data_IF_397452404486
#
_entry.id   IF_397452404486
#
_cell.length_a   1.000
_cell.length_b   1.000
_cell.length_c   1.000
_cell.angle_alpha   90.00
_cell.angle_beta   90.00
_cell.angle_gamma   90.00
#
_symmetry.space_group_name_H-M   'P 1'
#
loop_
_entity.id
_entity.type
_entity.pdbx_description
1 polymer ?
#
# COMPACT_ATOMS: atom_id res chain seq x y z
N UNK A 1 -2.89 4.68 22.85
CA UNK A 1 -1.95 4.71 21.24
C UNK A 1 -3.45 4.57 20.58
N UNK A 2 -3.05 5.16 19.63
CA UNK A 2 -4.14 5.77 18.62
C UNK A 2 -4.59 4.34 17.55
N UNK A 3 -5.60 3.83 17.75
CA UNK A 3 -5.85 2.45 16.85
C UNK A 3 -6.12 3.47 15.29
N UNK A 4 -5.65 2.56 14.09
CA UNK A 4 -6.01 2.95 12.83
C UNK A 4 -7.17 2.40 12.47
N UNK A 5 -8.17 3.48 12.09
CA UNK A 5 -9.52 3.65 11.92
C UNK A 5 -10.06 2.77 10.52
N UNK A 6 -11.11 2.42 10.23
CA UNK A 6 -11.23 1.95 8.95
C UNK A 6 -11.21 3.32 7.91
N UNK A 7 -11.49 4.50 8.64
CA UNK A 7 -11.50 5.82 7.72
C UNK A 7 -10.29 6.23 7.50
N UNK A 8 -9.32 5.94 8.52
CA UNK A 8 -7.52 5.95 8.39
C UNK A 8 -7.16 4.97 6.86
N UNK A 9 -7.54 4.10 7.00
CA UNK A 9 -7.32 2.72 6.18
C UNK A 9 -7.55 3.31 4.87
N UNK A 10 -9.50 4.01 4.80
CA UNK A 10 -9.84 4.44 3.28
C UNK A 10 -8.96 5.48 3.21
N UNK A 11 -8.72 6.17 3.52
CA UNK A 11 -7.94 7.72 3.34
C UNK A 11 -6.40 6.93 2.82
N UNK A 12 -5.70 5.97 3.48
CA UNK A 12 -4.13 5.48 3.50
C UNK A 12 -4.59 4.79 1.55
N UNK A 13 -5.42 4.13 1.59
CA UNK A 13 -5.95 3.57 -0.03
C UNK A 13 -6.34 5.02 -0.92
N UNK A 14 -7.30 5.27 -0.50
CA UNK A 14 -7.57 6.52 -1.53
C UNK A 14 -6.36 7.39 -2.16
N UNK A 15 -4.92 7.80 -1.24
CA UNK A 15 -3.94 8.03 -1.97
C UNK A 15 -2.98 7.23 -2.10
N UNK A 16 -3.31 6.10 -1.88
CA UNK A 16 -2.48 4.85 -2.69
C UNK A 16 -2.98 4.73 -4.02
N UNK A 17 -4.09 4.50 -4.82
CA UNK A 17 -4.81 4.90 -5.66
C UNK A 17 -4.46 5.99 -6.68
N UNK A 18 -4.68 7.50 -5.62
CA UNK A 18 -4.33 8.38 -6.77
C UNK A 18 -2.72 8.17 -7.30
N UNK A 19 -2.25 7.79 -6.75
CA UNK A 19 -0.36 7.68 -6.86
C UNK A 19 0.22 6.31 -7.30
N UNK A 20 -1.28 5.69 -7.79
CA UNK A 20 -0.71 4.23 -8.00
C UNK A 20 -0.24 4.17 -9.77
N UNK A 21 -0.50 5.26 -10.72
CA UNK A 21 -0.10 5.03 -12.10
C UNK A 21 1.80 5.45 -12.11
N UNK A 22 1.80 6.67 -11.08
CA UNK A 22 3.25 7.22 -11.07
C UNK A 22 4.02 6.44 -10.18
N UNK A 23 4.18 5.73 -9.21
CA UNK A 23 4.53 4.57 -8.62
C UNK A 23 4.78 3.62 -9.57
N UNK A 24 3.75 2.91 -10.20
CA UNK A 24 3.89 1.67 -11.27
C UNK A 24 5.02 2.33 -12.14
N UNK A 25 4.72 3.60 -13.07
CA UNK A 25 5.85 4.34 -13.72
C UNK A 25 7.53 4.68 -13.28
N UNK A 26 7.58 4.84 -11.88
CA UNK A 26 8.28 4.98 -11.79
C UNK A 26 9.28 3.39 -10.84
N UNK A 27 8.66 2.62 -11.62
CA UNK A 27 9.32 0.90 -11.66
C UNK A 27 9.54 0.65 -12.41
N UNK A 28 8.91 1.49 -13.96
CA UNK A 28 8.89 0.78 -15.54
C UNK A 28 8.24 -0.35 -15.59
N UNK A 29 6.74 -0.23 -15.12
CA UNK A 29 6.09 -1.46 -14.92
C UNK A 29 4.84 -1.13 -16.00
N UNK A 30 4.54 -1.97 -16.60
CA UNK A 30 2.75 -2.34 -16.98
C UNK A 30 1.68 -2.59 -16.28
N UNK A 31 0.36 -2.43 -16.64
CA UNK A 31 -0.36 -2.45 -15.72
C UNK A 31 -0.81 -3.92 -15.52
N UNK A 32 0.22 -5.07 -16.42
CA UNK A 32 -0.19 -6.08 -16.75
C UNK A 32 1.16 -7.14 -15.75
N UNK A 33 1.94 -6.64 -15.62
CA UNK A 33 3.38 -6.86 -14.76
C UNK A 33 3.29 -5.86 -13.14
N UNK A 34 2.61 -5.20 -12.94
CA UNK A 34 2.23 -5.00 -11.48
C UNK A 34 1.27 -5.77 -11.34
N UNK A 35 -0.21 -5.82 -11.70
CA UNK A 35 -0.99 -7.32 -11.63
C UNK A 35 -0.24 -8.75 -11.52
N UNK A 36 0.65 -9.11 -12.28
CA UNK A 36 1.31 -10.27 -12.03
C UNK A 36 1.66 -10.57 -10.45
N UNK A 37 2.81 -9.36 -10.23
CA UNK A 37 3.29 -9.40 -8.91
C UNK A 37 2.54 -9.09 -7.87
N UNK A 38 1.52 -9.10 -8.25
CA UNK A 38 0.44 -8.52 -6.26
C UNK A 38 -0.40 -9.63 -6.87
N UNK A 39 -0.57 -10.46 -8.04
CA UNK A 39 -1.72 -11.55 -7.77
C UNK A 39 -2.73 -11.22 -8.09
N UNK A 40 -3.02 -10.46 -9.34
CA UNK A 40 -4.21 -9.44 -10.01
C UNK A 40 -3.77 -9.38 -11.28
N UNK A 41 -5.17 -9.63 -11.86
CA UNK A 41 -5.39 -9.64 -13.18
C UNK A 41 -4.95 -7.73 -13.69
N UNK A 42 -4.48 -7.87 -15.06
CA UNK A 42 -4.16 -6.39 -15.65
C UNK A 42 -5.93 -5.68 -15.55
N UNK A 43 -6.61 -6.24 -15.98
CA UNK A 43 -7.91 -5.25 -15.54
C UNK A 43 -8.34 -4.71 -14.40
N UNK A 44 -8.55 -5.74 -13.46
CA UNK A 44 -8.32 -5.28 -12.05
C UNK A 44 -7.35 -3.97 -11.91
N UNK A 45 -5.81 -3.92 -12.27
CA UNK A 45 -4.90 -2.93 -11.98
C UNK A 45 -5.84 -1.29 -13.14
N UNK A 46 -5.79 -1.79 -14.07
CA UNK A 46 -6.92 -0.97 -14.96
C UNK A 46 -8.00 -0.38 -14.27
N UNK A 47 -8.47 -1.36 -13.68
CA UNK A 47 -10.28 -0.07 -12.47
C UNK A 47 -9.39 0.36 -11.63
N UNK A 48 -8.65 0.02 -10.96
CA UNK A 48 -8.40 0.85 -9.57
C UNK A 48 -7.77 1.82 -10.19
N UNK A 49 -6.53 1.94 -11.04
CA UNK A 49 -5.98 3.45 -11.65
C UNK A 49 -7.04 4.34 -12.36
N UNK A 50 -8.16 4.04 -13.04
CA UNK A 50 -9.54 4.95 -12.98
C UNK A 50 -10.32 4.95 -12.33
N UNK A 51 -10.17 4.87 -10.88
CA UNK A 51 -10.88 4.50 -9.80
C UNK A 51 -12.48 3.98 -9.68
N UNK A 52 -12.44 3.08 -11.04
CA UNK A 52 -13.81 2.49 -11.01
C UNK A 52 -14.08 1.60 -10.29
N UNK A 53 -12.91 0.68 -9.55
CA UNK A 53 -13.18 -0.31 -8.60
C UNK A 53 -11.98 0.29 -7.83
N UNK A 54 -13.11 -0.07 -5.71
CA UNK A 54 -12.11 0.29 -5.36
C UNK A 54 -11.06 -0.83 -4.55
N UNK A 55 -9.97 -0.34 -4.16
CA UNK A 55 -9.20 -1.12 -3.93
C UNK A 55 -9.39 -1.81 -2.24
N UNK A 56 -9.09 -3.14 -2.10
CA UNK A 56 -8.84 -3.60 -1.06
C UNK A 56 -7.34 -2.93 -0.33
N UNK A 57 -7.93 -3.51 1.32
CA UNK A 57 -6.97 -3.47 2.37
C UNK A 57 -5.73 -4.25 1.82
N UNK A 58 -5.92 -5.88 1.46
CA UNK A 58 -5.03 -6.51 1.28
C UNK A 58 -4.29 -6.14 0.22
N UNK A 59 -4.95 -5.80 -0.95
CA UNK A 59 -4.84 -5.45 -1.82
C UNK A 59 -2.85 -4.28 -1.86
N UNK A 60 -3.66 -3.07 -1.08
CA UNK A 60 -3.18 -2.05 -0.67
C UNK A 60 -1.76 -2.21 0.06
N UNK A 61 -1.66 -3.56 1.00
CA UNK A 61 -0.62 -4.05 1.70
C UNK A 61 0.40 -4.89 0.87
N UNK A 62 0.04 -5.73 -0.39
CA UNK A 62 0.73 -6.42 -0.87
C UNK A 62 1.50 -5.04 -2.13
N UNK A 63 0.76 -3.84 -2.07
CA UNK A 63 1.35 -2.64 -2.90
C UNK A 63 2.14 -2.33 -2.23
N UNK A 64 2.26 -2.13 -0.62
CA UNK A 64 3.11 -1.70 0.27
C UNK A 64 4.61 -2.21 0.07
N UNK A 65 4.04 -3.97 0.41
CA UNK A 65 5.11 -4.65 0.11
C UNK A 65 6.12 -4.45 -0.87
N UNK A 66 6.07 -4.57 -2.21
CA UNK A 66 6.32 -4.25 -3.55
C UNK A 66 6.94 -2.93 -3.12
N UNK A 67 6.64 -1.90 -3.65
CA UNK A 67 6.44 -0.60 -3.08
C UNK A 67 7.97 -0.41 -1.99
N UNK A 68 7.66 -0.62 -1.18
CA UNK A 68 8.79 -0.41 0.31
C UNK A 68 10.04 -1.24 -0.58
N UNK A 69 10.02 -2.60 -0.67
CA UNK A 69 11.15 -3.63 -1.09
C UNK A 69 11.78 -2.66 -2.62
N UNK A 70 11.37 -1.37 -3.22
CA UNK A 70 12.09 -1.09 -4.30
C UNK A 70 12.79 0.29 -3.74
N UNK A 71 13.70 0.61 -3.34
CA UNK A 71 14.69 2.01 -3.48
C UNK A 71 13.95 2.72 -4.04
N UNK A 72 13.90 2.82 -5.60
CA UNK A 72 12.99 4.07 -6.45
C UNK A 72 11.80 4.93 -5.81
N UNK A 73 11.04 3.53 -5.43
CA UNK A 73 9.70 4.13 -4.99
C UNK A 73 9.58 4.02 -3.10
N UNK A 74 10.58 3.60 -2.34
CA UNK A 74 10.60 3.44 -0.70
C UNK A 74 10.09 5.07 -0.65
N UNK A 75 11.34 5.83 -1.08
CA UNK A 75 11.53 7.26 -1.01
C UNK A 75 9.90 8.17 -0.92
N UNK A 76 9.08 7.64 -2.13
CA UNK A 76 8.23 8.38 -2.97
C UNK A 76 6.91 8.14 -1.90
N UNK A 77 7.19 6.92 -1.45
CA UNK A 77 5.67 6.57 -0.77
C UNK A 77 5.68 7.25 0.48
N UNK A 78 7.16 7.61 1.58
CA UNK A 78 6.79 8.64 2.46
C UNK A 78 6.56 9.71 2.24
N UNK A 79 6.96 10.14 1.25
CA UNK A 79 6.69 11.83 0.91
C UNK A 79 5.50 12.00 0.37
N UNK A 80 4.51 11.31 -0.46
CA UNK A 80 3.16 11.08 -0.92
C UNK A 80 2.35 10.89 0.35
N UNK A 81 3.26 10.37 1.92
CA UNK A 81 2.09 10.68 2.83
C UNK A 81 1.26 9.21 2.76
N UNK A 82 1.44 7.68 1.39
CA UNK A 82 0.77 6.82 1.75
C UNK A 82 1.49 5.72 3.29
N UNK A 83 2.56 6.03 2.97
CA UNK A 83 3.25 4.64 4.64
C UNK A 83 3.31 6.37 5.71
N UNK A 84 2.34 5.97 6.85
CA UNK A 84 2.21 7.19 7.66
C UNK A 84 2.94 6.65 9.12
N UNK A 85 3.10 7.46 9.71
CA UNK A 85 3.86 6.47 10.97
C UNK A 85 3.03 5.82 11.66
N UNK A 86 1.17 6.04 11.71
CA UNK A 86 0.45 5.51 12.45
C UNK A 86 0.36 4.17 12.01
N UNK A 87 0.63 3.93 10.57
CA UNK A 87 0.54 2.50 9.68
C UNK A 87 1.78 1.61 10.45
N UNK A 88 2.70 2.20 10.55
CA UNK A 88 4.17 1.91 11.00
C UNK A 88 3.60 1.50 12.47
N UNK A 89 3.10 2.31 13.13
CA UNK A 89 2.85 1.91 14.41
C UNK A 89 1.69 0.52 14.68
N UNK A 90 1.19 0.41 13.35
CA UNK A 90 -0.16 -0.40 13.67
C UNK A 90 0.50 -1.85 13.19
N UNK A 91 1.26 -1.77 11.99
CA UNK A 91 2.50 -3.10 11.65
C UNK A 91 3.27 -3.52 12.65
N UNK A 92 3.48 -2.90 13.34
CA UNK A 92 4.97 -2.71 14.01
C UNK A 92 3.87 -4.17 15.35
N UNK A 93 4.44 -5.09 15.47
CA UNK A 93 3.84 -6.04 16.65
C UNK A 93 5.48 -6.29 17.67
N UNK A 94 6.12 -5.75 17.55
CA UNK A 94 7.66 -5.72 18.30
C UNK A 94 7.34 -4.63 19.69
N UNK A 95 6.22 -3.99 19.67
CA UNK A 95 6.29 -3.16 21.37
C UNK A 95 6.34 -4.13 22.48
N UNK A 96 6.73 -3.47 23.73
CA UNK A 96 7.36 -3.97 24.49
C UNK A 96 6.72 -5.12 25.56
N UNK A 97 5.06 -5.26 25.43
CA UNK A 97 4.20 -6.30 25.82
C UNK A 97 3.89 -7.08 25.36
N UNK A 98 4.75 -7.64 23.90
CA UNK A 98 4.70 -9.30 23.19
C UNK A 98 5.39 -9.89 24.11
N UNK A 99 5.49 -10.04 25.48
CA UNK A 99 6.07 -11.39 26.50
C UNK A 99 5.21 -11.25 27.61
N UNK A 100 3.89 -11.46 27.48
CA UNK A 100 3.54 -11.89 28.71
C UNK A 100 2.36 -12.93 28.13
N UNK A 101 2.09 -14.41 28.81
CA UNK A 101 1.37 -15.46 28.22
C UNK A 101 1.76 -16.03 26.92
N UNK A 102 3.13 -16.85 27.72
CA UNK A 102 3.24 -18.72 27.77
C UNK A 102 2.51 -19.14 28.57
#
# INVERSE_FOLDING_TARGET
>A
MRELTTEDKRALIQKLVDELPVLRAKLGLSQEELGERIGLSRQMVVAMENKRRPMTWNTYLSLMMLFLHNRSTAGLIRALGVYTDDLRQFLDVSGPECRQNA
#
